data_IF_548728620599
#
_entry.id   IF_548728620599
#
_cell.length_a   1.000
_cell.length_b   1.000
_cell.length_c   1.000
_cell.angle_alpha   90.00
_cell.angle_beta   90.00
_cell.angle_gamma   90.00
#
_symmetry.space_group_name_H-M   'P 1'
#
loop_
_entity.id
_entity.type
_entity.pdbx_description
1 polymer ?
#
# COMPACT_ATOMS: atom_id res chain seq x y z
N UNK A 1 12.56 -38.30 -65.63
CA UNK A 1 11.73 -37.78 -64.51
C UNK A 1 12.04 -38.33 -63.26
N UNK A 2 12.93 -37.08 -62.80
CA UNK A 2 12.45 -36.88 -61.26
C UNK A 2 12.90 -35.87 -60.69
N UNK A 3 12.33 -35.33 -60.08
CA UNK A 3 12.00 -33.47 -59.94
C UNK A 3 13.28 -33.21 -58.88
N UNK A 4 13.67 -32.31 -58.72
CA UNK A 4 14.08 -30.87 -57.91
C UNK A 4 13.43 -30.57 -56.41
N UNK A 5 14.17 -31.19 -54.93
CA UNK A 5 13.70 -29.91 -54.23
C UNK A 5 14.74 -29.45 -53.54
N UNK A 6 14.28 -27.68 -53.85
CA UNK A 6 14.90 -27.24 -53.08
C UNK A 6 14.53 -26.38 -51.99
N UNK A 7 15.41 -27.35 -50.72
CA UNK A 7 14.83 -26.43 -49.02
C UNK A 7 15.24 -24.84 -48.82
N UNK A 8 14.05 -23.57 -49.45
CA UNK A 8 14.00 -22.37 -48.93
C UNK A 8 14.31 -22.87 -47.18
N UNK A 9 15.04 -22.25 -46.51
CA UNK A 9 14.73 -21.82 -45.22
C UNK A 9 14.37 -20.74 -44.87
N UNK A 10 12.87 -20.56 -44.32
CA UNK A 10 12.73 -18.88 -44.23
C UNK A 10 13.40 -18.91 -42.89
N UNK A 11 13.87 -17.94 -42.57
CA UNK A 11 14.14 -17.00 -41.72
C UNK A 11 13.26 -15.92 -41.37
N UNK A 12 12.99 -16.69 -40.49
CA UNK A 12 11.30 -15.59 -39.60
C UNK A 12 12.25 -14.86 -38.64
N UNK A 13 12.66 -13.71 -38.57
CA UNK A 13 13.33 -12.74 -37.70
C UNK A 13 11.99 -12.80 -36.58
N UNK A 14 11.60 -13.04 -35.47
CA UNK A 14 11.46 -12.70 -34.29
C UNK A 14 11.34 -11.48 -34.21
N UNK A 15 11.22 -10.55 -34.32
CA UNK A 15 10.94 -8.90 -34.25
C UNK A 15 10.23 -9.39 -32.63
N UNK A 16 10.93 -9.00 -31.08
CA UNK A 16 10.48 -8.89 -30.30
C UNK A 16 9.68 -7.52 -30.66
N UNK A 17 8.60 -7.35 -30.38
CA UNK A 17 7.65 -6.05 -30.05
C UNK A 17 7.71 -6.23 -28.54
N UNK A 18 8.58 -5.45 -27.75
CA UNK A 18 8.62 -5.05 -26.33
C UNK A 18 7.47 -3.95 -26.96
N UNK A 19 6.13 -3.93 -26.59
CA UNK A 19 4.74 -3.44 -26.96
C UNK A 19 5.68 -2.52 -25.07
N UNK A 20 6.50 -0.98 -25.12
CA UNK A 20 6.93 -0.61 -24.24
C UNK A 20 4.89 0.18 -24.01
N UNK A 21 4.93 -0.23 -22.52
CA UNK A 21 4.10 0.18 -21.54
C UNK A 21 4.01 1.57 -21.52
N UNK A 22 3.13 2.18 -21.92
CA UNK A 22 2.84 3.67 -21.94
C UNK A 22 3.79 3.89 -19.85
N UNK A 23 4.37 4.41 -19.70
CA UNK A 23 4.49 4.75 -18.18
C UNK A 23 3.66 5.56 -18.06
N UNK A 24 2.84 4.68 -17.00
CA UNK A 24 1.65 4.87 -16.56
C UNK A 24 1.41 6.24 -15.29
N UNK A 25 2.60 6.67 -15.04
CA UNK A 25 2.90 8.09 -14.12
C UNK A 25 2.50 8.65 -15.31
N UNK A 26 3.06 8.93 -16.36
CA UNK A 26 2.43 9.41 -17.53
C UNK A 26 1.15 9.63 -18.04
N UNK A 27 0.26 8.58 -17.57
CA UNK A 27 -1.27 8.72 -18.10
C UNK A 27 -1.79 9.62 -16.77
N UNK A 28 -1.34 9.31 -15.63
CA UNK A 28 -2.04 9.95 -14.47
C UNK A 28 -2.24 11.24 -14.80
N UNK A 29 -0.94 12.18 -15.59
CA UNK A 29 -1.13 13.75 -15.81
C UNK A 29 -1.52 13.37 -16.98
N UNK A 30 -2.22 12.95 -17.98
CA UNK A 30 -3.29 12.96 -19.25
C UNK A 30 -4.60 12.55 -18.93
N UNK A 31 -4.70 13.81 -17.83
CA UNK A 31 -6.27 13.59 -17.73
C UNK A 31 -7.14 14.66 -18.20
N UNK A 32 -8.46 14.82 -18.11
CA UNK A 32 -9.25 16.19 -18.33
C UNK A 32 -8.89 17.17 -17.19
N UNK A 33 -8.30 16.98 -16.57
CA UNK A 33 -8.01 18.07 -15.37
C UNK A 33 -7.87 19.49 -15.87
N UNK A 34 -7.08 19.53 -17.06
CA UNK A 34 -6.67 20.99 -17.83
C UNK A 34 -7.78 21.87 -18.43
N UNK A 35 -8.83 21.37 -18.67
CA UNK A 35 -10.20 21.67 -18.75
C UNK A 35 -10.83 22.19 -17.99
N UNK A 36 -10.75 21.84 -16.73
CA UNK A 36 -11.36 22.57 -15.47
C UNK A 36 -10.76 23.08 -14.26
N UNK A 37 -9.21 22.85 -14.33
CA UNK A 37 -7.98 23.58 -13.28
C UNK A 37 -6.66 23.12 -13.95
N UNK A 38 -6.44 24.03 -14.98
CA UNK A 38 -4.88 24.20 -15.71
C UNK A 38 -4.02 24.50 -14.83
N UNK A 39 -4.13 25.03 -13.07
CA UNK A 39 -3.27 25.03 -12.32
C UNK A 39 -3.07 23.67 -11.76
N UNK A 40 -4.10 23.17 -11.50
CA UNK A 40 -3.65 21.84 -10.48
C UNK A 40 -2.82 20.72 -11.86
N UNK A 41 -3.69 20.53 -13.20
CA UNK A 41 -2.86 19.82 -13.98
C UNK A 41 -1.08 20.18 -13.86
N UNK A 42 -1.12 21.66 -13.54
CA UNK A 42 0.03 22.11 -14.02
C UNK A 42 1.03 21.31 -12.50
N UNK A 43 0.70 21.16 -11.48
CA UNK A 43 1.24 21.19 -10.06
C UNK A 43 1.24 19.81 -10.03
N UNK A 44 0.15 18.63 -10.54
CA UNK A 44 0.45 16.88 -10.79
C UNK A 44 1.46 16.61 -11.82
N UNK A 45 1.44 17.73 -13.22
CA UNK A 45 2.84 17.08 -13.86
C UNK A 45 3.93 17.10 -13.11
N UNK A 46 4.23 18.54 -12.83
CA UNK A 46 5.70 19.21 -12.38
C UNK A 46 6.59 18.59 -10.93
N UNK A 47 5.45 18.90 -10.18
CA UNK A 47 5.71 18.30 -8.69
C UNK A 47 5.44 17.35 -8.01
N UNK A 48 3.75 16.63 -8.19
CA UNK A 48 3.83 15.26 -7.78
C UNK A 48 4.54 14.53 -8.82
N UNK A 49 4.13 14.13 -10.06
CA UNK A 49 4.52 13.21 -10.94
C UNK A 49 6.28 13.47 -11.46
N UNK A 50 6.25 14.51 -11.69
CA UNK A 50 7.72 15.31 -11.81
C UNK A 50 8.70 14.96 -10.92
N UNK A 51 8.35 15.43 -9.41
CA UNK A 51 9.25 15.41 -8.52
C UNK A 51 9.00 13.96 -7.14
N UNK A 52 7.96 13.96 -6.45
CA UNK A 52 7.56 13.79 -5.48
C UNK A 52 7.74 11.85 -5.90
N UNK A 53 7.09 11.62 -6.72
CA UNK A 53 7.09 10.36 -7.03
C UNK A 53 8.82 9.48 -7.64
N UNK A 54 9.76 10.55 -7.80
CA UNK A 54 10.98 10.12 -8.13
C UNK A 54 11.65 10.52 -6.91
N UNK A 55 11.59 11.08 -5.68
CA UNK A 55 12.41 11.09 -4.74
C UNK A 55 12.93 9.55 -4.10
N UNK A 56 14.48 9.74 -4.33
CA UNK A 56 14.56 8.27 -3.90
C UNK A 56 15.09 7.58 -2.75
N UNK A 57 14.28 8.10 -1.41
CA UNK A 57 14.37 7.73 -0.18
C UNK A 57 13.10 7.10 -0.18
N UNK A 58 12.09 6.56 -1.17
CA UNK A 58 11.03 5.70 -1.20
C UNK A 58 10.71 4.98 -2.54
N UNK A 59 10.96 4.16 -2.76
CA UNK A 59 10.82 3.23 -4.12
C UNK A 59 9.43 3.82 -4.54
N UNK A 60 9.42 3.40 -6.40
CA UNK A 60 8.37 3.33 -6.84
C UNK A 60 7.29 2.44 -6.35
N UNK A 61 7.21 1.38 -6.17
CA UNK A 61 6.98 0.20 -5.26
C UNK A 61 5.74 0.43 -3.93
N UNK A 62 7.12 0.93 -3.12
CA UNK A 62 6.31 1.55 -1.84
C UNK A 62 5.58 2.64 -1.81
N UNK A 63 5.87 3.51 -2.45
CA UNK A 63 5.31 4.88 -2.40
C UNK A 63 3.82 4.27 -3.47
N UNK A 64 3.77 3.73 -4.23
CA UNK A 64 2.52 3.03 -4.72
C UNK A 64 1.56 1.90 -3.86
N UNK A 65 2.07 0.91 -2.97
CA UNK A 65 1.41 0.65 -1.92
C UNK A 65 1.08 1.54 -0.40
N UNK A 66 1.71 2.95 -0.78
CA UNK A 66 1.56 4.37 0.24
C UNK A 66 0.41 4.85 0.00
N UNK A 67 0.45 5.10 -2.02
CA UNK A 67 -0.68 5.66 -2.47
C UNK A 67 -2.33 4.83 -2.41
N UNK A 68 -2.29 3.14 -2.88
CA UNK A 68 -3.38 2.95 -2.65
C UNK A 68 -3.64 2.90 -1.43
N UNK A 69 -3.00 2.67 -0.14
CA UNK A 69 -3.41 2.64 1.27
C UNK A 69 -3.69 3.79 1.57
N UNK A 70 -3.53 5.00 0.60
CA UNK A 70 -4.14 6.30 1.60
C UNK A 70 -5.42 6.63 0.73
N UNK A 71 -5.65 6.03 -0.23
CA UNK A 71 -7.08 6.34 -1.02
C UNK A 71 -8.15 5.13 -0.88
N UNK A 72 -7.25 3.75 -0.15
CA UNK A 72 -8.61 2.85 0.47
C UNK A 72 -8.88 3.85 1.62
N UNK A 73 -8.01 4.12 2.79
CA UNK A 73 -7.94 4.96 4.06
C UNK A 73 -8.80 6.05 3.65
N UNK A 74 -9.18 6.81 2.43
CA UNK A 74 -9.76 7.76 2.65
C UNK A 74 -10.98 7.88 2.02
N UNK A 75 -11.67 6.17 1.35
CA UNK A 75 -12.56 6.39 0.83
C UNK A 75 -12.56 6.70 -0.96
N UNK A 76 -11.30 6.89 -1.29
CA UNK A 76 -11.35 7.72 -2.83
C UNK A 76 -11.54 6.40 -3.81
N UNK A 77 -12.36 5.91 -3.94
CA UNK A 77 -12.57 4.41 -4.59
C UNK A 77 -12.37 4.77 -6.34
N UNK A 78 -13.17 5.66 -6.40
CA UNK A 78 -13.11 6.34 -8.26
C UNK A 78 -11.68 6.70 -8.50
N UNK A 79 -10.86 7.10 -7.59
CA UNK A 79 -9.23 7.23 -8.01
C UNK A 79 -8.46 6.08 -7.84
N UNK A 80 -9.01 5.05 -7.19
CA UNK A 80 -8.33 3.51 -6.99
C UNK A 80 -7.94 2.99 -8.07
N UNK A 81 -8.45 2.57 -9.48
CA UNK A 81 -8.29 1.51 -10.62
C UNK A 81 -7.02 1.91 -10.91
N UNK A 82 -6.57 3.52 -11.49
CA UNK A 82 -5.95 3.72 -11.82
C UNK A 82 -4.26 3.87 -11.26
N UNK A 83 -4.20 3.91 -9.72
CA UNK A 83 -3.33 3.61 -9.07
C UNK A 83 -3.30 2.38 -8.39
N UNK A 84 -4.00 1.49 -8.56
CA UNK A 84 -3.88 -0.04 -8.06
C UNK A 84 -3.12 -0.79 -9.72
N UNK A 85 -3.84 -0.24 -10.78
CA UNK A 85 -2.84 -0.36 -12.20
C UNK A 85 -1.41 -0.25 -12.18
N UNK A 86 -1.35 1.26 -11.66
CA UNK A 86 0.49 1.67 -10.87
C UNK A 86 0.86 0.89 -10.26
N UNK A 87 0.45 0.61 -9.16
CA UNK A 87 0.76 -0.60 -8.45
C UNK A 87 1.80 -1.30 -8.91
N UNK A 88 0.41 -2.41 -9.46
CA UNK A 88 1.13 -3.84 -10.45
C UNK A 88 2.17 -3.62 -11.50
N UNK A 89 2.43 -2.36 -11.38
CA UNK A 89 3.30 -1.89 -12.76
C UNK A 89 4.55 -1.69 -12.41
N UNK A 90 4.53 -1.04 -10.79
CA UNK A 90 5.70 -0.82 -9.85
C UNK A 90 6.19 -2.10 -9.24
N UNK A 91 5.64 -3.18 -9.70
CA UNK A 91 5.65 -4.44 -8.91
C UNK A 91 5.15 -4.94 -7.62
N UNK A 92 3.87 -4.47 -7.00
CA UNK A 92 3.12 -4.77 -6.34
C UNK A 92 2.00 -5.97 -6.81
N UNK A 93 2.45 -7.02 -5.86
CA UNK A 93 1.88 -8.34 -6.20
C UNK A 93 -0.05 -8.23 -6.31
N UNK A 94 -0.69 -9.10 -6.93
CA UNK A 94 -1.93 -9.07 -6.84
C UNK A 94 -2.07 -9.42 -5.41
N UNK A 95 -1.37 -10.85 -5.22
CA UNK A 95 -1.68 -11.40 -3.49
C UNK A 95 -1.32 -9.82 -1.83
N UNK A 96 -0.32 -9.00 -1.96
CA UNK A 96 0.14 -7.94 -1.98
C UNK A 96 -1.42 -6.84 -1.38
N UNK A 97 -1.53 -6.29 -3.00
CA UNK A 97 -2.88 -5.59 -2.81
C UNK A 97 -4.16 -6.24 -2.16
N UNK A 98 -4.24 -7.68 -2.62
CA UNK A 98 -5.55 -8.43 -1.63
C UNK A 98 -5.43 -8.46 -0.18
N UNK A 99 -4.37 -8.41 0.27
CA UNK A 99 -3.67 -8.53 1.92
C UNK A 99 -3.50 -7.06 2.21
N UNK A 100 -3.42 -5.86 1.65
CA UNK A 100 -3.84 -4.56 1.99
C UNK A 100 -5.16 -4.21 1.78
N UNK A 101 -6.39 -4.45 0.99
CA UNK A 101 -7.43 -4.18 1.19
C UNK A 101 -8.43 -5.02 2.35
N UNK A 102 -7.96 -5.99 2.46
CA UNK A 102 -8.42 -7.05 3.88
C UNK A 102 -7.70 -6.49 4.96
N UNK A 103 -6.49 -6.30 5.34
CA UNK A 103 -5.76 -5.22 6.26
C UNK A 103 -6.61 -3.53 7.12
N UNK A 104 -7.20 -3.05 5.48
CA UNK A 104 -7.25 -1.80 5.80
C UNK A 104 -8.68 -2.12 5.46
N UNK A 105 -9.49 -3.06 5.73
CA UNK A 105 -10.78 -3.13 5.92
C UNK A 105 -11.15 -2.95 7.34
N UNK A 106 -9.92 -3.50 8.23
CA UNK A 106 -9.69 -3.50 10.00
C UNK A 106 -9.28 -2.24 9.97
N UNK A 107 -8.37 -1.73 9.72
CA UNK A 107 -7.33 -0.28 9.73
C UNK A 107 -8.58 0.72 9.56
N UNK A 108 -9.50 0.68 8.69
CA UNK A 108 -9.82 1.75 8.07
C UNK A 108 -11.15 2.08 7.62
N UNK A 109 -12.21 0.76 7.94
CA UNK A 109 -13.30 0.63 7.99
C UNK A 109 -13.49 -0.65 6.86
N UNK A 110 -14.85 -1.55 7.23
CA UNK A 110 -15.27 -2.35 6.42
C UNK A 110 -15.57 -1.89 5.25
N UNK A 111 -16.48 -0.75 5.47
CA UNK A 111 -16.80 -0.05 3.89
C UNK A 111 -16.14 0.26 2.94
N UNK A 112 -14.95 0.62 3.35
CA UNK A 112 -13.57 1.20 2.56
C UNK A 112 -13.01 -0.24 1.78
N UNK A 113 -12.54 -1.01 2.39
CA UNK A 113 -12.34 -2.77 2.49
C UNK A 113 -13.19 -3.15 0.77
N UNK A 114 -14.56 -3.50 1.27
CA UNK A 114 -15.37 -3.59 0.09
C UNK A 114 -15.86 -3.00 -1.39
N UNK A 115 -15.54 -1.29 -0.83
CA UNK A 115 -15.40 -0.65 -1.74
C UNK A 115 -14.07 -0.96 -2.92
N UNK A 116 -12.93 -1.21 -2.16
CA UNK A 116 -11.88 -1.74 -3.22
C UNK A 116 -11.76 -2.93 -3.37
N UNK A 117 -12.48 -3.70 -2.83
CA UNK A 117 -12.75 -5.01 -3.72
C UNK A 117 -13.28 -4.86 -4.92
N UNK A 118 -14.13 -3.58 -4.78
CA UNK A 118 -14.76 -3.45 -6.31
C UNK A 118 -14.12 -3.13 -7.37
N UNK A 119 -13.36 -2.16 -6.94
CA UNK A 119 -12.19 -1.46 -8.08
C UNK A 119 -10.70 -2.29 -8.22
N UNK A 120 -10.97 -3.01 -7.22
CA UNK A 120 -9.55 -4.26 -7.57
C UNK A 120 -10.19 -5.38 -8.17
N UNK A 121 -11.40 -5.62 -8.34
CA UNK A 121 -12.11 -6.51 -8.96
C UNK A 121 -12.03 -6.17 -10.73
N UNK A 122 -12.28 -4.93 -11.29
CA UNK A 122 -12.41 -4.53 -12.32
C UNK A 122 -10.84 -4.71 -13.09
N UNK A 123 -9.72 -3.87 -12.45
CA UNK A 123 -8.15 -3.85 -12.69
C UNK A 123 -8.06 -5.23 -12.72
N UNK A 124 -8.33 -6.19 -12.08
CA UNK A 124 -7.22 -7.71 -11.93
C UNK A 124 -8.51 -8.53 -13.09
N UNK A 125 -9.67 -8.35 -13.33
CA UNK A 125 -9.85 -9.02 -14.52
C UNK A 125 -9.30 -8.29 -15.95
N UNK A 126 -9.73 -6.70 -16.11
CA UNK A 126 -8.30 -6.04 -17.10
C UNK A 126 -7.16 -6.90 -17.17
N UNK A 127 -6.54 -7.23 -16.11
CA UNK A 127 -4.99 -7.68 -16.39
C UNK A 127 -4.80 -9.37 -16.04
N UNK A 128 -5.75 -9.78 -16.37
CA UNK A 128 -6.42 -11.52 -16.31
C UNK A 128 -5.91 -12.03 -15.08
N UNK A 129 -5.67 -11.24 -13.91
CA UNK A 129 -5.06 -12.02 -12.39
C UNK A 129 -5.52 -13.08 -12.36
N UNK A 130 -5.06 -14.03 -11.88
CA UNK A 130 -5.77 -15.55 -11.94
C UNK A 130 -5.73 -15.44 -10.23
N UNK A 131 -7.21 -16.15 -9.59
CA UNK A 131 -7.43 -16.57 -8.58
C UNK A 131 -6.39 -17.55 -7.52
N UNK A 132 -5.46 -18.47 -8.38
CA UNK A 132 -4.26 -18.88 -7.84
C UNK A 132 -3.24 -17.72 -7.49
N UNK A 133 -3.03 -16.33 -8.03
CA UNK A 133 -2.08 -15.21 -7.49
C UNK A 133 -2.71 -14.96 -6.42
N UNK A 134 -4.23 -14.92 -5.77
CA UNK A 134 -4.35 -14.15 -4.42
C UNK A 134 -4.34 -14.92 -3.35
N UNK A 135 -3.78 -14.45 -1.96
CA UNK A 135 -3.31 -15.34 -0.93
C UNK A 135 -4.86 -16.13 -0.61
N UNK A 136 -4.43 -17.55 0.52
CA UNK A 136 -5.65 -18.30 0.60
C UNK A 136 -6.64 -17.76 1.97
N UNK A 137 -7.48 -18.18 1.87
CA UNK A 137 -8.47 -17.28 3.05
C UNK A 137 -7.69 -17.33 4.22
N UNK A 138 -6.93 -19.07 4.00
CA UNK A 138 -6.71 -19.76 5.49
C UNK A 138 -5.10 -19.77 5.45
N UNK A 139 -4.47 -18.96 5.24
CA UNK A 139 -2.74 -19.17 5.09
C UNK A 139 -1.87 -19.91 6.63
N UNK A 140 -1.05 -20.55 6.16
CA UNK A 140 0.01 -20.68 7.39
C UNK A 140 0.48 -19.22 8.14
N UNK A 141 -0.08 -18.75 9.52
CA UNK A 141 0.50 -17.51 9.69
C UNK A 141 2.07 -17.21 9.81
N UNK A 142 2.61 -16.57 9.97
CA UNK A 142 3.90 -16.08 10.38
C UNK A 142 4.06 -16.21 11.83
N UNK A 143 5.37 -16.55 12.67
CA UNK A 143 5.73 -16.64 14.03
C UNK A 143 5.45 -15.47 14.53
N UNK A 144 4.60 -16.16 15.84
CA UNK A 144 4.16 -14.68 16.72
C UNK A 144 5.48 -14.79 17.86
N UNK A 145 5.81 -13.42 18.49
CA UNK A 145 6.88 -13.08 19.03
C UNK A 145 5.56 -13.15 20.47
N UNK A 146 5.38 -14.46 20.95
CA UNK A 146 4.83 -14.49 22.57
C UNK A 146 5.48 -13.61 23.63
N UNK A 147 6.77 -12.93 23.78
CA UNK A 147 6.51 -12.07 24.96
C UNK A 147 6.02 -11.02 24.25
N UNK A 148 6.25 -9.94 22.98
CA UNK A 148 5.67 -8.86 23.08
C UNK A 148 4.59 -8.92 23.23
N UNK A 149 3.80 -9.76 22.43
CA UNK A 149 2.62 -10.22 22.79
C UNK A 149 1.54 -9.82 23.81
N UNK A 150 2.49 -10.81 24.83
CA UNK A 150 1.62 -10.74 26.21
C UNK A 150 2.10 -9.50 26.94
N UNK A 151 3.26 -8.63 26.81
CA UNK A 151 3.45 -7.64 27.10
C UNK A 151 2.44 -6.39 26.79
N UNK A 152 2.19 -6.63 25.04
CA UNK A 152 0.74 -5.81 24.72
C UNK A 152 -0.16 -6.08 25.14
N UNK A 153 -1.19 -7.34 24.97
CA UNK A 153 -2.51 -7.54 25.52
C UNK A 153 -2.41 -6.64 27.30
N UNK A 154 -1.63 -6.96 28.06
CA UNK A 154 -1.52 -6.68 29.50
C UNK A 154 -2.02 -5.22 29.52
N UNK A 155 -0.93 -4.45 28.45
CA UNK A 155 -1.10 -2.87 28.27
C UNK A 155 -2.46 -2.87 28.22
N UNK A 156 -3.11 -3.62 27.01
CA UNK A 156 -4.40 -3.09 26.40
C UNK A 156 -5.61 -3.02 27.35
N UNK A 157 -5.19 -5.19 28.16
CA UNK A 157 -6.16 -5.12 29.18
C UNK A 157 -6.25 -4.13 30.48
N UNK A 158 -5.16 -3.45 30.69
CA UNK A 158 -5.01 -1.95 31.86
C UNK A 158 -5.79 -1.02 31.38
N UNK A 159 -5.62 -0.85 30.09
CA UNK A 159 -5.32 0.60 29.70
C UNK A 159 -8.07 0.59 29.18
N UNK A 160 -8.32 -0.55 28.16
CA UNK A 160 -9.15 -0.99 27.76
C UNK A 160 -10.33 -1.91 28.58
N UNK A 161 -9.49 -2.70 29.25
CA UNK A 161 -10.60 -3.86 29.85
C UNK A 161 -11.72 -3.51 30.62
N UNK A 162 -11.13 -2.20 31.65
CA UNK A 162 -12.52 -2.18 32.36
C UNK A 162 -13.90 -1.79 31.43
N UNK A 163 -13.57 -0.97 30.33
CA UNK A 163 -14.51 -0.24 29.49
C UNK A 163 -15.16 -1.86 28.80
N UNK A 164 -14.33 -2.29 27.89
CA UNK A 164 -14.74 -2.82 26.48
C UNK A 164 -13.57 -4.06 26.82
N UNK A 165 -14.37 -5.14 27.43
CA UNK A 165 -13.43 -6.24 27.51
C UNK A 165 -13.69 -7.25 26.35
N UNK A 166 -14.78 -6.85 25.55
CA UNK A 166 -14.59 -7.50 24.32
C UNK A 166 -13.93 -7.29 23.19
N UNK A 167 -13.75 -5.59 22.98
CA UNK A 167 -12.69 -5.10 22.35
C UNK A 167 -11.02 -5.58 22.73
N UNK A 168 -10.68 -5.94 23.69
CA UNK A 168 -9.41 -6.09 24.07
C UNK A 168 -9.45 -7.84 23.43
N UNK A 169 -10.56 -8.64 23.71
CA UNK A 169 -10.48 -9.94 23.44
C UNK A 169 -10.19 -10.20 21.69
N UNK A 170 -11.03 -9.35 20.84
CA UNK A 170 -10.91 -9.34 19.43
C UNK A 170 -9.89 -8.54 18.87
N UNK A 171 -9.16 -7.68 19.50
CA UNK A 171 -7.80 -7.06 19.45
C UNK A 171 -6.73 -7.98 19.61
N UNK A 172 -6.76 -9.31 20.66
CA UNK A 172 -6.02 -10.01 20.91
C UNK A 172 -6.16 -10.89 20.05
N UNK A 173 -7.41 -11.50 19.55
CA UNK A 173 -7.31 -12.83 18.90
C UNK A 173 -7.67 -12.66 17.21
N UNK A 174 -8.36 -11.81 17.01
CA UNK A 174 -8.93 -11.17 15.48
C UNK A 174 -7.35 -10.31 14.68
N UNK A 175 -7.04 -9.59 15.75
CA UNK A 175 -5.81 -8.60 15.26
C UNK A 175 -4.32 -9.41 15.13
N UNK A 176 -4.11 -9.56 16.47
CA UNK A 176 -2.44 -9.70 16.55
C UNK A 176 -1.48 -11.25 16.74
N UNK A 177 -3.25 -12.08 16.51
CA UNK A 177 -2.74 -13.14 16.92
C UNK A 177 -3.37 -13.82 14.87
N UNK A 178 -4.06 -12.84 14.06
CA UNK A 178 -4.21 -13.75 13.12
C UNK A 178 -3.98 -12.66 12.40
N UNK A 179 -4.56 -11.82 11.88
CA UNK A 179 -3.93 -10.32 10.80
C UNK A 179 -2.51 -9.84 10.90
N UNK A 180 -2.40 -9.76 11.81
CA UNK A 180 -0.68 -9.05 11.95
C UNK A 180 0.12 -10.33 11.26
N UNK A 181 0.01 -11.81 11.60
CA UNK A 181 0.85 -13.22 11.00
C UNK A 181 0.62 -13.07 9.83
N UNK A 182 -0.59 -12.84 9.01
CA UNK A 182 -0.81 -13.18 7.64
C UNK A 182 0.29 -13.02 6.93
N UNK A 183 0.77 -14.06 5.55
CA UNK A 183 2.19 -13.71 5.44
C UNK A 183 2.53 -13.47 3.88
N UNK A 184 0.87 -12.78 3.57
CA UNK A 184 0.72 -12.03 2.17
C UNK A 184 1.35 -10.66 2.13
N UNK A 185 1.35 -10.30 3.00
CA UNK A 185 2.57 -9.05 3.37
C UNK A 185 3.42 -9.15 4.34
N UNK A 186 4.39 -9.26 3.88
CA UNK A 186 5.70 -8.37 5.19
C UNK A 186 5.10 -7.98 6.13
N UNK A 187 5.17 -8.24 7.25
CA UNK A 187 5.30 -7.62 8.61
C UNK A 187 5.89 -6.11 8.62
N UNK A 188 6.91 -5.59 7.49
CA UNK A 188 7.40 -4.53 7.04
C UNK A 188 6.06 -3.62 6.46
N UNK A 189 5.94 -3.87 5.82
CA UNK A 189 4.58 -3.63 4.51
C UNK A 189 3.63 -3.12 5.00
N UNK A 190 2.88 -4.45 6.15
CA UNK A 190 1.43 -4.85 7.22
C UNK A 190 1.70 -3.09 7.87
N UNK A 191 2.65 -3.23 8.31
CA UNK A 191 3.09 -1.63 9.35
C UNK A 191 3.28 -0.72 8.49
N UNK A 192 3.59 -0.91 7.32
CA UNK A 192 3.88 0.69 6.60
C UNK A 192 1.98 1.23 6.19
N UNK A 193 1.23 -0.13 5.74
CA UNK A 193 0.00 0.78 4.86
C UNK A 193 -0.78 1.04 6.36
N UNK A 194 -0.44 0.16 7.89
CA UNK A 194 -1.55 0.60 9.13
C UNK A 194 -0.78 2.39 8.96
N UNK A 195 0.70 2.49 9.27
CA UNK A 195 0.90 3.76 9.35
C UNK A 195 0.12 5.29 8.29
N UNK A 196 0.39 4.48 7.32
CA UNK A 196 -0.48 5.31 6.26
C UNK A 196 -1.90 5.44 6.11
N UNK A 197 -2.43 4.35 6.39
CA UNK A 197 -3.89 4.87 6.76
C UNK A 197 -4.23 5.64 8.11
N UNK A 198 -3.37 5.92 9.29
CA UNK A 198 -3.52 6.22 10.01
C UNK A 198 -3.18 7.96 10.13
N UNK A 199 -2.12 7.92 9.43
CA UNK A 199 -1.65 9.40 9.17
C UNK A 199 -2.79 10.38 8.06
N UNK A 200 -3.14 8.95 7.00
CA UNK A 200 -4.46 9.80 6.51
C UNK A 200 -5.53 9.78 6.99
N UNK A 201 -5.98 9.52 7.42
CA UNK A 201 -7.06 9.32 8.67
C UNK A 201 -7.02 10.87 9.93
N UNK A 202 -6.08 11.24 10.11
CA UNK A 202 -5.44 12.23 11.03
C UNK A 202 -5.13 11.30 12.40
N UNK A 203 -5.25 9.82 12.10
CA UNK A 203 -5.37 9.47 13.76
C UNK A 203 -4.13 9.14 14.60
N UNK A 204 -3.43 10.50 14.82
CA UNK A 204 -2.14 10.64 15.42
C UNK A 204 -2.12 10.03 16.57
N UNK A 205 -3.31 9.71 17.79
CA UNK A 205 -3.33 8.69 18.89
C UNK A 205 -2.69 7.65 18.92
N UNK A 206 -2.92 7.03 18.10
CA UNK A 206 -2.31 5.72 17.59
C UNK A 206 -1.33 5.55 16.48
N UNK A 207 -0.20 6.53 16.05
CA UNK A 207 0.77 6.38 14.97
C UNK A 207 1.92 6.10 15.64
N UNK A 208 2.00 6.71 17.04
CA UNK A 208 3.06 6.24 17.75
C UNK A 208 3.39 4.89 17.97
N UNK A 209 2.45 3.81 18.11
CA UNK A 209 2.31 2.61 18.55
C UNK A 209 3.00 1.79 17.16
N UNK A 210 2.20 2.15 15.99
CA UNK A 210 2.28 1.41 15.00
C UNK A 210 3.52 1.96 14.19
N UNK A 211 3.70 3.47 14.25
CA UNK A 211 5.25 3.71 13.31
C UNK A 211 6.91 3.10 14.41
N UNK A 212 6.18 3.10 15.46
CA UNK A 212 7.43 2.17 16.37
C UNK A 212 7.64 0.85 15.92
N UNK A 213 6.29 0.02 15.68
CA UNK A 213 6.75 -1.58 14.96
C UNK A 213 6.39 -1.29 13.38
N UNK A 214 6.69 -0.32 13.03
CA UNK A 214 6.92 -0.51 11.59
C UNK A 214 8.27 -0.33 11.39
N UNK A 215 9.47 0.70 12.41
CA UNK A 215 10.60 0.78 12.32
C UNK A 215 11.09 -0.70 12.85
N UNK A 216 10.74 -1.52 13.69
CA UNK A 216 10.88 -2.93 14.47
C UNK A 216 11.08 -3.51 13.15
N UNK A 217 10.31 -3.93 11.90
CA UNK A 217 10.01 -4.51 11.09
C UNK A 217 10.88 -3.84 10.13
N UNK A 218 11.37 -3.14 10.26
CA UNK A 218 12.54 -2.45 9.39
C UNK A 218 11.97 -1.46 8.23
N UNK A 219 11.28 -0.66 8.86
CA UNK A 219 10.97 0.77 7.89
C UNK A 219 11.61 1.68 8.87
N UNK A 220 12.81 2.02 7.40
CA UNK A 220 14.07 3.25 7.87
C UNK A 220 13.22 5.04 8.50
N UNK A 221 13.63 5.65 8.74
CA UNK A 221 13.50 6.50 9.68
C UNK A 221 13.39 7.78 8.06
N UNK A 222 14.34 7.37 7.25
CA UNK A 222 14.03 8.10 5.66
C UNK A 222 12.93 7.88 5.19
N UNK A 223 12.55 6.03 4.87
CA UNK A 223 11.65 5.85 4.36
C UNK A 223 10.08 6.84 5.16
N UNK A 224 9.90 6.82 5.90
CA UNK A 224 8.86 7.11 6.82
C UNK A 224 9.28 8.66 6.97
N UNK A 225 10.22 9.40 6.40
CA UNK A 225 9.68 11.11 6.09
C UNK A 225 9.21 10.80 5.08
N UNK A 226 9.71 10.48 3.90
CA UNK A 226 9.13 10.29 2.61
C UNK A 226 7.37 10.03 2.51
N UNK A 227 7.12 8.96 3.36
CA UNK A 227 5.97 8.39 3.71
C UNK A 227 4.70 9.64 4.06
N UNK A 228 5.20 10.22 4.79
CA UNK A 228 4.88 11.37 5.49
C UNK A 228 4.75 12.52 4.47
N UNK A 229 5.80 12.99 3.93
CA UNK A 229 5.78 13.74 2.76
C UNK A 229 5.19 13.25 1.24
N UNK A 230 5.25 12.25 1.07
CA UNK A 230 4.01 11.49 0.05
C UNK A 230 2.29 11.93 0.02
N UNK A 231 2.41 11.54 1.67
CA UNK A 231 0.56 11.61 2.41
C UNK A 231 0.63 13.05 2.11
N UNK A 232 1.04 14.10 2.13
CA UNK A 232 0.80 16.16 2.22
C UNK A 232 -0.07 15.77 1.06
N UNK A 233 0.59 15.32 -0.04
CA UNK A 233 -0.25 15.06 -1.41
C UNK A 233 -1.92 14.38 -1.45
N UNK A 234 -1.76 13.14 -1.03
CA UNK A 234 -2.72 12.04 -0.87
C UNK A 234 -3.63 12.38 0.23
N UNK A 235 -3.13 12.67 1.08
CA UNK A 235 -4.65 12.94 2.60
C UNK A 235 -4.26 14.31 3.01
N UNK A 236 -3.56 15.39 1.95
CA UNK A 236 -3.62 16.76 2.63
C UNK A 236 -2.13 17.17 3.64
N UNK A 237 -2.12 18.72 3.13
CA UNK A 237 -1.15 18.96 4.37
C UNK A 237 -1.39 18.96 5.87
N UNK A 238 -2.55 19.52 6.17
CA UNK A 238 -2.70 18.99 8.20
C UNK A 238 -2.65 17.89 8.19
N UNK A 239 -2.61 16.57 7.57
CA UNK A 239 -2.77 15.50 8.37
C UNK A 239 -1.04 14.90 8.08
N UNK A 240 -0.23 15.53 7.29
CA UNK A 240 1.45 15.09 7.22
C UNK A 240 1.53 16.03 8.33
N UNK A 241 1.33 17.13 8.37
CA UNK A 241 1.92 18.78 9.58
C UNK A 241 1.43 17.61 11.12
N UNK A 242 -0.06 16.96 11.07
CA UNK A 242 -0.05 16.16 12.39
C UNK A 242 0.60 15.36 12.50
N UNK A 243 1.00 14.30 11.81
CA UNK A 243 2.38 12.74 11.57
C UNK A 243 3.78 13.29 12.22
N UNK A 244 4.37 14.59 11.96
CA UNK A 244 5.78 14.95 12.32
C UNK A 244 5.67 15.02 13.84
N UNK A 245 4.95 15.58 14.70
CA UNK A 245 5.81 15.55 16.15
C UNK A 245 5.67 14.07 17.03
N UNK A 246 4.38 13.43 16.37
CA UNK A 246 4.26 11.88 16.34
C UNK A 246 5.79 11.51 15.75
N UNK A 247 5.99 11.36 14.71
CA UNK A 247 7.52 11.16 14.29
C UNK A 247 8.47 11.44 14.79
N UNK A 248 8.82 12.76 15.52
CA UNK A 248 9.37 13.31 15.96
C UNK A 248 9.94 12.52 17.00
N UNK A 249 9.30 12.07 17.68
CA UNK A 249 9.00 11.67 19.17
C UNK A 249 9.38 10.08 19.36
N UNK A 250 8.75 9.89 18.08
CA UNK A 250 9.48 8.09 17.92
C UNK A 250 10.82 7.77 17.31
N UNK A 251 11.47 8.68 17.26
CA UNK A 251 12.41 9.13 16.05
C UNK A 251 13.34 9.37 17.32
N UNK A 252 13.27 10.02 18.23
CA UNK A 252 14.00 10.55 19.84
C UNK A 252 14.07 9.71 20.33
N UNK A 253 13.44 8.71 20.62
CA UNK A 253 13.17 8.04 21.27
C UNK A 253 14.15 6.56 21.15
N UNK A 254 14.18 6.24 19.72
CA UNK A 254 15.28 5.01 19.15
C UNK A 254 16.13 5.77 19.08
N UNK A 255 16.95 7.24 19.29
CA UNK A 255 18.48 7.55 19.60
C UNK A 255 19.19 6.97 20.81
N UNK A 256 18.19 6.71 21.97
CA UNK A 256 19.24 5.98 22.94
C UNK A 256 19.77 4.57 23.16
#
# INVERSE_FOLDING_TARGET
MKMLGAALVSLCAITGAEAQTPDRLRALAETEIGSVSPALEAYTRRDLLGEVWKRPGLSRRDRSVVTIAALIAKGQSGELPRYLSLALDNGVEPSEISEIITHLAFYSSWGNGMAAVTAARAVFAERSVSADRLPPAEPQLLPLDAKAEASREERVQADVGAVSPGLVRDTSELLFKDLWLRPGLSPRDRSLITVTSLIANGQVAQMGFHLARAMDNGLTREQAAEVISHLAFYAGWPNAFSAVPIAKTVFEARKR
#
